data_IF_882145372695
#
_entry.id   IF_882145372695
#
_cell.length_a   1.000
_cell.length_b   1.000
_cell.length_c   1.000
_cell.angle_alpha   90.00
_cell.angle_beta   90.00
_cell.angle_gamma   90.00
#
_symmetry.space_group_name_H-M   'P 1'
#
loop_
_entity.id
_entity.type
_entity.pdbx_description
1 polymer ?
#
# COMPACT_ATOMS: atom_id res chain seq x y z
N UNK A 1 11.01 15.43 -5.92
CA UNK A 1 11.85 14.35 -4.89
C UNK A 1 12.37 14.93 -3.76
N UNK A 2 12.93 14.21 -2.82
CA UNK A 2 13.62 14.48 -2.09
C UNK A 2 15.53 14.36 -2.19
N UNK A 3 16.43 15.16 -2.35
CA UNK A 3 18.11 14.81 -2.54
C UNK A 3 18.31 13.42 -2.22
N UNK A 4 18.70 13.10 -3.11
CA UNK A 4 19.30 11.04 -2.02
C UNK A 4 20.22 11.20 -1.23
N UNK A 5 20.96 11.70 -0.94
CA UNK A 5 21.97 11.86 -0.05
C UNK A 5 21.00 12.37 1.33
N UNK A 6 19.88 13.19 1.61
CA UNK A 6 18.86 13.48 2.50
C UNK A 6 17.65 12.20 2.58
N UNK A 7 17.68 10.65 1.59
CA UNK A 7 16.79 9.95 1.98
C UNK A 7 17.08 9.47 3.29
N UNK A 8 16.01 9.13 4.51
CA UNK A 8 16.26 8.69 5.26
C UNK A 8 15.16 7.56 5.50
N UNK A 9 14.32 6.77 6.43
CA UNK A 9 13.60 5.18 6.27
C UNK A 9 12.22 5.53 6.12
N UNK A 10 12.02 6.82 5.97
CA UNK A 10 10.19 7.65 6.12
C UNK A 10 10.19 8.29 4.40
N UNK A 11 10.78 8.00 3.52
CA UNK A 11 11.13 8.07 2.44
C UNK A 11 10.85 6.47 1.77
N UNK A 12 9.93 6.48 0.97
CA UNK A 12 9.35 5.42 0.46
C UNK A 12 10.35 3.73 -0.40
N UNK A 13 11.03 5.01 -0.79
CA UNK A 13 12.03 4.29 -1.55
C UNK A 13 13.46 3.62 -0.84
N UNK A 14 13.50 4.34 -0.19
CA UNK A 14 14.49 3.63 1.29
C UNK A 14 13.77 3.05 2.22
N UNK A 15 13.17 3.09 2.51
CA UNK A 15 12.11 2.71 3.25
C UNK A 15 11.68 0.72 2.28
N UNK A 16 11.48 0.62 1.53
CA UNK A 16 11.20 -0.61 0.67
C UNK A 16 12.47 -0.92 0.45
N UNK A 17 14.06 -0.35 -0.12
CA UNK A 17 15.35 -0.92 0.00
C UNK A 17 15.76 -1.76 1.30
N UNK A 18 15.38 -1.37 2.54
CA UNK A 18 15.71 -1.71 3.88
C UNK A 18 14.95 -2.66 3.62
N UNK A 19 13.74 -2.72 3.96
CA UNK A 19 12.83 -3.69 3.90
C UNK A 19 12.97 -4.89 3.13
N UNK A 20 13.45 -4.68 1.81
CA UNK A 20 14.11 -6.19 0.88
C UNK A 20 14.98 -6.83 1.70
N UNK A 21 15.76 -6.37 2.72
CA UNK A 21 16.47 -7.34 3.57
C UNK A 21 15.83 -8.56 4.43
N UNK A 22 15.87 -9.23 4.07
CA UNK A 22 15.05 -10.57 5.05
C UNK A 22 15.37 -11.02 6.17
N UNK A 23 16.50 -10.44 7.18
CA UNK A 23 16.39 -10.26 8.68
C UNK A 23 15.68 -9.38 9.25
N UNK A 24 15.37 -8.05 8.21
CA UNK A 24 15.35 -6.64 8.83
C UNK A 24 13.47 -6.90 8.89
N UNK A 25 13.29 -7.48 7.74
CA UNK A 25 11.62 -7.87 7.24
C UNK A 25 11.03 -8.62 7.98
N UNK A 26 11.87 -9.81 8.78
CA UNK A 26 11.68 -10.70 9.32
C UNK A 26 11.54 -10.58 10.48
N UNK A 27 12.14 -9.76 11.47
CA UNK A 27 12.49 -8.79 13.03
C UNK A 27 11.17 -8.08 13.22
N UNK A 28 11.19 -7.49 12.17
CA UNK A 28 9.83 -6.46 11.99
C UNK A 28 8.67 -7.47 12.46
N UNK A 29 8.52 -8.05 11.38
CA UNK A 29 7.15 -9.07 11.51
C UNK A 29 6.93 -9.71 12.77
N UNK A 30 7.76 -10.25 12.97
CA UNK A 30 7.92 -11.48 14.48
C UNK A 30 7.57 -10.54 15.42
N UNK A 31 8.13 -9.61 15.36
CA UNK A 31 7.85 -8.17 16.87
C UNK A 31 6.54 -7.75 16.28
N UNK A 32 5.86 -7.06 15.19
CA UNK A 32 4.78 -6.25 15.18
C UNK A 32 3.67 -7.82 15.67
N UNK A 33 3.64 -8.52 14.91
CA UNK A 33 2.96 -9.69 14.83
C UNK A 33 2.52 -10.93 15.94
N UNK A 34 4.07 -10.90 16.89
CA UNK A 34 4.00 -11.64 18.05
C UNK A 34 4.11 -13.51 17.48
N UNK A 35 5.04 -13.54 15.96
CA UNK A 35 4.61 -14.91 15.89
C UNK A 35 6.22 -14.98 15.69
N UNK A 36 6.27 -16.58 15.66
CA UNK A 36 7.31 -17.05 15.00
C UNK A 36 7.58 -17.25 13.69
N UNK A 37 8.73 -16.76 12.65
CA UNK A 37 8.65 -16.75 11.49
C UNK A 37 10.26 -17.70 11.03
N UNK A 38 10.30 -19.01 10.31
CA UNK A 38 10.99 -19.27 9.61
C UNK A 38 12.22 -19.09 9.18
N UNK A 39 11.38 -19.23 7.69
CA UNK A 39 11.90 -17.99 6.46
C UNK A 39 10.85 -17.23 6.05
N UNK A 40 11.34 -16.29 5.17
CA UNK A 40 10.97 -15.55 4.60
C UNK A 40 11.29 -15.78 2.88
N UNK A 41 10.41 -14.85 1.52
CA UNK A 41 10.66 -14.44 0.68
C UNK A 41 10.31 -13.20 0.72
N UNK A 42 11.69 -12.27 0.34
CA UNK A 42 10.78 -10.44 0.50
C UNK A 42 11.00 -10.30 -1.07
N UNK A 43 9.77 -9.96 -2.00
CA UNK A 43 9.66 -8.95 -2.98
C UNK A 43 9.20 -7.69 -2.88
N UNK A 44 9.70 -6.71 -3.05
CA UNK A 44 9.40 -5.06 -3.32
C UNK A 44 9.70 -4.80 -4.69
N UNK A 45 8.27 -4.09 -4.88
CA UNK A 45 7.49 -3.99 -5.79
C UNK A 45 7.34 -2.08 -6.22
N UNK A 46 7.62 -1.87 -7.25
CA UNK A 46 7.41 -0.54 -7.75
C UNK A 46 6.53 -0.18 -8.58
N UNK A 47 5.29 0.41 -7.97
CA UNK A 47 4.44 0.82 -8.80
C UNK A 47 3.75 2.22 -8.34
N UNK A 48 3.24 3.07 -10.26
CA UNK A 48 2.78 4.01 -10.03
C UNK A 48 1.18 4.11 -10.17
N UNK A 49 0.75 4.78 -9.08
CA UNK A 49 -0.62 5.86 -8.83
C UNK A 49 -0.54 6.71 -9.66
N UNK A 50 -1.20 6.91 -10.67
CA UNK A 50 -1.29 8.46 -11.15
C UNK A 50 -2.97 9.07 -10.36
N UNK A 51 -2.50 9.88 -9.53
CA UNK A 51 -3.26 10.76 -8.95
C UNK A 51 -3.37 12.03 -9.84
N UNK A 52 -4.39 12.82 -10.04
CA UNK A 52 -4.51 14.05 -10.54
C UNK A 52 -3.79 15.18 -10.03
N UNK A 53 -3.71 15.21 -8.72
CA UNK A 53 -2.72 16.46 -7.83
C UNK A 53 -1.61 16.15 -7.44
N UNK A 54 -1.15 14.45 -7.64
CA UNK A 54 0.23 14.40 -6.88
C UNK A 54 1.30 12.86 -7.72
N UNK A 55 2.13 12.86 -8.17
CA UNK A 55 2.63 11.71 -8.68
C UNK A 55 3.47 10.87 -7.47
N UNK A 56 2.55 9.87 -7.04
CA UNK A 56 3.19 8.81 -6.03
C UNK A 56 3.70 7.76 -6.84
N UNK A 57 4.82 7.15 -6.52
CA UNK A 57 5.39 6.01 -6.79
C UNK A 57 5.30 5.03 -5.28
N UNK A 58 4.48 3.96 -5.73
CA UNK A 58 4.32 3.26 -4.06
C UNK A 58 5.56 2.31 -4.51
N UNK A 59 6.15 2.12 -3.18
CA UNK A 59 7.10 0.72 -2.80
C UNK A 59 6.85 0.37 -1.92
N UNK A 60 6.06 -1.09 -2.52
CA UNK A 60 5.32 -1.88 -1.05
C UNK A 60 6.72 -3.17 -0.78
N UNK A 61 6.37 -4.03 0.09
CA UNK A 61 7.06 -4.41 0.78
C UNK A 61 6.05 -6.29 0.69
N UNK A 62 6.00 -6.59 0.30
CA UNK A 62 5.62 -8.07 -0.34
C UNK A 62 6.12 -9.52 0.82
N UNK A 63 6.03 -9.82 1.80
CA UNK A 63 6.55 -10.79 2.16
C UNK A 63 6.17 -12.21 2.58
N UNK A 64 6.65 -13.18 2.05
CA UNK A 64 5.81 -13.99 1.94
C UNK A 64 6.85 -15.51 3.18
N UNK A 65 5.98 -15.93 4.11
CA UNK A 65 6.18 -17.00 4.53
C UNK A 65 6.51 -18.52 3.97
N UNK A 66 7.82 -19.18 4.00
CA UNK A 66 8.17 -20.57 3.48
C UNK A 66 7.35 -21.74 3.96
N UNK A 67 6.59 -22.16 3.51
CA UNK A 67 6.07 -23.45 4.22
C UNK A 67 7.75 -24.33 4.64
N UNK A 68 7.32 -24.96 5.51
CA UNK A 68 8.59 -25.89 6.51
C UNK A 68 8.33 -27.37 5.47
N UNK A 69 9.68 -27.94 5.25
CA UNK A 69 9.51 -29.22 4.62
C UNK A 69 9.18 -30.57 4.87
N UNK A 70 8.37 -31.17 4.67
CA UNK A 70 7.76 -32.28 5.10
C UNK A 70 8.74 -33.01 5.89
N UNK A 71 9.70 -33.28 5.77
CA UNK A 71 10.68 -33.78 6.57
C UNK A 71 11.09 -33.32 8.46
N UNK A 72 10.52 -31.66 8.38
CA UNK A 72 10.84 -31.29 9.73
C UNK A 72 9.76 -31.27 10.38
N UNK A 73 8.05 -31.46 9.75
CA UNK A 73 6.88 -31.41 10.34
C UNK A 73 7.15 -32.80 11.37
N UNK A 74 7.52 -33.70 11.63
CA UNK A 74 7.12 -34.72 12.47
C UNK A 74 7.48 -34.66 13.33
N UNK A 75 8.02 -33.41 14.35
CA UNK A 75 8.42 -33.32 15.69
C UNK A 75 7.44 -32.93 16.72
N UNK A 76 6.77 -31.92 16.51
CA UNK A 76 6.13 -30.72 17.20
C UNK A 76 4.61 -30.36 17.10
N UNK A 77 3.71 -31.41 17.16
CA UNK A 77 2.52 -31.97 17.28
C UNK A 77 1.67 -32.12 18.28
N UNK A 78 1.98 -31.02 19.41
CA UNK A 78 1.18 -30.80 20.60
C UNK A 78 0.21 -29.83 20.67
N UNK A 79 -1.00 -30.05 20.95
CA UNK A 79 -2.74 -29.59 20.85
C UNK A 79 -2.80 -28.15 21.45
N UNK A 80 -2.89 -27.16 20.67
CA UNK A 80 -3.29 -25.93 21.64
C UNK A 80 -4.98 -25.42 21.06
N UNK A 81 -5.67 -25.36 21.81
CA UNK A 81 -7.34 -24.50 21.81
C UNK A 81 -7.15 -23.17 21.33
N UNK A 82 -8.27 -22.98 20.34
CA UNK A 82 -8.28 -21.31 20.54
C UNK A 82 -8.74 -20.50 22.04
N UNK A 83 -8.18 -19.83 22.24
CA UNK A 83 -8.60 -18.93 23.38
C UNK A 83 -9.80 -18.12 23.12
N UNK A 84 -10.76 -17.78 24.15
CA UNK A 84 -12.03 -17.15 24.12
C UNK A 84 -11.69 -15.91 24.74
N UNK A 85 -10.99 -14.82 24.81
CA UNK A 85 -11.49 -13.09 24.95
C UNK A 85 -10.69 -11.94 24.50
N UNK A 86 -11.14 -10.84 24.65
CA UNK A 86 -11.03 -9.50 24.29
C UNK A 86 -9.56 -8.88 25.30
N UNK A 87 -8.66 -9.16 25.24
CA UNK A 87 -7.58 -8.37 25.61
C UNK A 87 -6.03 -8.52 25.46
N UNK A 88 -5.87 -8.60 23.75
CA UNK A 88 -4.83 -8.36 23.16
C UNK A 88 -5.01 -8.67 21.60
N UNK A 89 -4.95 -7.74 20.70
CA UNK A 89 -5.23 -7.68 19.37
C UNK A 89 -3.89 -8.27 18.28
N UNK A 90 -2.98 -9.01 19.10
CA UNK A 90 -2.35 -10.36 18.88
C UNK A 90 -2.70 -11.41 19.35
N UNK A 91 -3.72 -11.55 20.27
CA UNK A 91 -3.47 -12.79 20.88
C UNK A 91 -5.11 -13.71 20.31
N UNK A 92 -4.99 -13.60 18.79
CA UNK A 92 -5.77 -14.49 18.15
C UNK A 92 -5.20 -15.11 16.80
N UNK A 93 -3.75 -14.00 16.45
CA UNK A 93 -2.97 -14.89 15.71
C UNK A 93 -2.38 -15.80 16.17
N UNK A 94 -2.27 -17.20 15.24
CA UNK A 94 -1.88 -18.37 15.65
C UNK A 94 -1.02 -18.42 16.09
N UNK A 95 -0.48 -18.66 16.96
CA UNK A 95 0.82 -18.66 18.09
C UNK A 95 1.34 -20.08 17.83
N UNK A 96 0.65 -21.65 16.75
CA UNK A 96 1.36 -22.30 16.68
C UNK A 96 2.01 -22.05 15.47
N UNK A 97 3.51 -22.87 15.98
CA UNK A 97 3.79 -23.31 14.15
C UNK A 97 2.82 -24.24 13.11
N UNK A 98 2.62 -23.99 12.44
CA UNK A 98 2.10 -24.42 11.05
C UNK A 98 2.63 -25.49 11.38
N UNK A 99 1.68 -27.05 10.98
CA UNK A 99 2.56 -28.30 10.59
C UNK A 99 2.73 -28.03 8.81
N UNK A 100 3.27 -29.38 8.14
CA UNK A 100 3.51 -29.75 6.77
C UNK A 100 2.50 -29.36 5.44
N UNK A 101 1.25 -29.28 6.20
CA UNK A 101 0.23 -28.25 5.14
C UNK A 101 -0.21 -27.33 5.30
N UNK A 102 0.81 -26.47 6.26
CA UNK A 102 0.30 -24.97 6.62
C UNK A 102 0.55 -24.58 4.94
N UNK A 103 -0.62 -23.66 4.48
CA UNK A 103 0.09 -22.63 3.55
C UNK A 103 0.67 -21.60 4.44
N UNK A 104 2.11 -21.08 3.64
CA UNK A 104 2.48 -19.63 4.21
C UNK A 104 1.66 -18.42 4.53
N UNK A 105 1.79 -17.63 4.96
CA UNK A 105 1.30 -16.25 5.42
C UNK A 105 2.03 -14.96 4.45
N UNK A 106 1.20 -13.95 3.77
CA UNK A 106 1.48 -12.95 2.83
C UNK A 106 1.22 -12.08 4.15
N UNK A 107 2.21 -10.72 3.99
CA UNK A 107 2.80 -9.24 4.39
C UNK A 107 2.83 -8.78 3.29
N UNK A 108 2.01 -7.74 3.24
CA UNK A 108 1.79 -6.70 2.64
C UNK A 108 2.25 -5.42 3.37
N UNK A 109 3.27 -4.49 3.48
CA UNK A 109 4.02 -3.90 4.33
C UNK A 109 4.07 -2.47 3.21
N UNK A 110 3.57 -1.78 3.71
CA UNK A 110 3.29 -0.23 2.93
C UNK A 110 3.95 0.92 4.58
N UNK A 111 4.50 2.42 3.59
CA UNK A 111 4.78 3.46 4.33
C UNK A 111 3.84 4.46 3.51
N UNK A 112 3.22 5.07 4.80
CA UNK A 112 2.33 6.21 4.47
C UNK A 112 2.51 7.57 5.06
N UNK A 113 3.28 8.37 4.43
CA UNK A 113 3.10 9.77 4.80
C UNK A 113 2.45 10.85 5.10
N UNK A 114 1.44 10.95 3.93
CA UNK A 114 0.59 11.17 4.15
C UNK A 114 -1.07 10.77 3.83
N UNK A 115 -1.86 11.55 3.96
CA UNK A 115 -3.51 11.08 4.47
C UNK A 115 -4.21 11.17 2.94
N UNK A 116 -4.10 10.51 1.98
CA UNK A 116 -4.59 10.19 0.78
C UNK A 116 -5.83 10.13 0.62
N UNK A 117 -6.80 9.27 1.63
CA UNK A 117 -8.12 9.08 1.94
C UNK A 117 -8.55 7.74 1.23
N UNK A 118 -7.96 7.36 0.45
CA UNK A 118 -8.35 5.99 -0.51
C UNK A 118 -7.58 4.46 0.00
N UNK A 119 -6.56 4.66 1.82
CA UNK A 119 -6.15 3.24 1.89
C UNK A 119 -6.72 2.39 2.53
N UNK A 120 -7.95 2.79 2.67
CA UNK A 120 -9.08 1.06 3.39
C UNK A 120 -9.05 0.81 1.92
N UNK A 121 -9.83 1.49 0.42
CA UNK A 121 -10.08 0.79 -0.61
C UNK A 121 -8.67 0.38 -1.20
N UNK A 122 -7.51 0.96 -1.25
CA UNK A 122 -6.00 0.48 -1.47
C UNK A 122 -5.58 -1.20 -0.48
N UNK A 123 -6.22 -0.80 0.64
CA UNK A 123 -5.58 -2.70 1.28
C UNK A 123 -6.29 -3.54 0.70
N UNK A 124 -7.89 -3.36 0.43
CA UNK A 124 -8.91 -4.64 -0.28
C UNK A 124 -8.37 -4.48 -1.74
N UNK A 125 -7.27 -3.65 -2.25
CA UNK A 125 -6.73 -3.65 -3.47
C UNK A 125 -5.51 -5.00 -3.74
N UNK A 126 -5.03 -4.54 -2.31
CA UNK A 126 -3.69 -5.61 -2.03
C UNK A 126 -3.71 -6.92 -1.79
N UNK A 127 -4.92 -6.92 -0.72
CA UNK A 127 -5.60 -8.69 -0.40
C UNK A 127 -6.15 -8.95 -2.08
N UNK A 128 -6.48 -8.52 -2.96
CA UNK A 128 -7.08 -9.22 -4.18
C UNK A 128 -5.91 -9.53 -4.69
N UNK A 129 -5.03 -8.53 -5.12
CA UNK A 129 -3.25 -8.74 -5.40
C UNK A 129 -2.60 -9.93 -5.35
N UNK A 130 -2.70 -10.36 -3.68
CA UNK A 130 -2.28 -11.01 -2.78
C UNK A 130 -2.72 -13.07 -3.00
N UNK A 131 -4.16 -12.97 -3.28
CA UNK A 131 -5.04 -13.76 -3.67
C UNK A 131 -4.60 -14.28 -4.92
N UNK A 132 -4.62 -13.25 -5.86
CA UNK A 132 -4.13 -13.93 -7.78
C UNK A 132 -3.15 -14.01 -7.76
N UNK A 133 -1.98 -13.69 -6.74
CA UNK A 133 -0.76 -14.10 -6.86
C UNK A 133 -0.51 -15.53 -5.80
N UNK A 134 -1.08 -15.85 -5.27
CA UNK A 134 -1.54 -16.89 -4.30
C UNK A 134 -2.08 -18.23 -5.16
N UNK A 135 -3.19 -17.80 -5.92
CA UNK A 135 -3.99 -18.84 -6.62
C UNK A 135 -3.50 -19.13 -8.03
N UNK A 136 -2.74 -20.09 -8.23
CA UNK A 136 -2.25 -20.93 -9.57
C UNK A 136 -3.46 -21.15 -10.30
N UNK A 137 -3.52 -21.57 -12.02
CA UNK A 137 -4.16 -22.31 -12.77
C UNK A 137 -4.91 -23.31 -11.68
N UNK A 138 -6.36 -23.58 -11.26
CA UNK A 138 -6.80 -24.36 -11.09
C UNK A 138 -6.60 -24.75 -9.58
N UNK A 139 -5.97 -23.89 -8.66
CA UNK A 139 -6.17 -23.66 -7.42
C UNK A 139 -7.62 -23.85 -6.29
N UNK A 140 -7.40 -24.61 -5.14
CA UNK A 140 -9.02 -24.18 -4.22
C UNK A 140 -8.46 -23.35 -3.66
N UNK A 141 -9.99 -22.88 -3.15
CA UNK A 141 -10.25 -21.52 -2.19
C UNK A 141 -9.83 -21.83 -0.95
N UNK A 142 -9.69 -23.12 -0.63
CA UNK A 142 -9.19 -23.56 0.64
C UNK A 142 -7.65 -23.52 1.00
N UNK A 143 -6.75 -23.24 -0.40
CA UNK A 143 -5.17 -22.90 -0.49
C UNK A 143 -5.58 -21.41 0.10
N UNK A 144 -6.20 -20.44 -0.06
CA UNK A 144 -6.07 -19.39 0.09
C UNK A 144 -5.02 -18.93 1.77
N UNK A 145 -3.86 -18.42 1.67
CA UNK A 145 -3.00 -17.91 2.32
C UNK A 145 -3.96 -16.98 3.45
N UNK A 146 -3.18 -16.72 4.70
CA UNK A 146 -3.48 -15.84 5.66
C UNK A 146 -3.01 -14.73 4.86
N UNK A 147 -3.55 -13.30 5.24
CA UNK A 147 -3.36 -12.07 5.16
C UNK A 147 -2.79 -10.89 5.26
N UNK A 148 -2.07 -10.38 5.71
CA UNK A 148 -1.80 -9.00 6.25
C UNK A 148 -1.81 -7.90 5.61
N UNK A 149 -1.98 -7.05 6.01
CA UNK A 149 -1.94 -5.40 4.90
C UNK A 149 -1.62 -4.63 6.27
N UNK A 150 -0.93 -4.22 6.29
CA UNK A 150 0.20 -3.29 7.04
C UNK A 150 0.26 -1.96 6.28
N UNK A 151 -0.01 -1.08 7.39
CA UNK A 151 0.19 0.51 6.44
C UNK A 151 1.12 1.56 8.27
N UNK A 152 2.25 1.83 7.58
CA UNK A 152 2.70 2.46 8.67
C UNK A 152 2.61 4.14 8.30
N UNK A 153 1.79 4.85 9.12
CA UNK A 153 1.47 5.68 8.83
C UNK A 153 1.75 7.15 9.44
N UNK A 154 2.43 8.21 9.12
CA UNK A 154 2.44 9.28 10.15
C UNK A 154 1.35 10.06 10.71
N UNK A 155 0.47 10.08 9.70
CA UNK A 155 -0.78 10.85 10.12
C UNK A 155 -1.74 9.60 10.95
N UNK A 156 -3.00 10.41 11.63
CA UNK A 156 -3.85 9.77 11.98
C UNK A 156 -5.33 9.62 10.86
N UNK A 157 -4.78 8.69 9.79
CA UNK A 157 -6.22 9.27 8.53
C UNK A 157 -7.65 8.32 9.35
N UNK A 158 -7.69 7.86 10.83
CA UNK A 158 -9.37 7.97 10.70
C UNK A 158 -9.59 8.77 11.94
N UNK A 159 -9.17 9.84 12.49
CA UNK A 159 -9.55 10.94 13.22
C UNK A 159 -9.82 10.49 14.59
N UNK A 160 -9.46 8.77 14.85
CA UNK A 160 -10.17 8.68 15.93
C UNK A 160 -9.21 8.15 17.34
N UNK A 161 -7.74 8.95 17.45
CA UNK A 161 -6.95 9.24 18.13
C UNK A 161 -6.20 8.31 18.71
N UNK A 162 -6.18 6.90 17.83
CA UNK A 162 -5.36 5.87 18.25
C UNK A 162 -4.55 5.43 17.94
N UNK A 163 -2.90 4.92 18.38
CA UNK A 163 -1.88 4.71 17.82
C UNK A 163 -2.09 3.57 17.33
N UNK A 164 -2.63 2.17 16.75
CA UNK A 164 -2.73 1.10 15.84
C UNK A 164 -4.30 1.08 15.77
N UNK A 165 -4.60 0.80 14.54
CA UNK A 165 -5.90 0.23 14.14
C UNK A 165 -5.98 -1.16 13.74
N UNK A 166 -6.72 -2.23 14.25
CA UNK A 166 -6.52 -3.60 13.98
C UNK A 166 -8.05 -3.66 13.17
N UNK A 167 -8.40 -3.97 11.78
CA UNK A 167 -9.49 -4.71 10.93
C UNK A 167 -9.52 -5.86 10.53
N UNK A 168 -10.50 -6.34 10.82
CA UNK A 168 -11.16 -7.74 10.23
C UNK A 168 -12.42 -7.69 9.71
N UNK A 169 -12.93 -8.86 8.93
CA UNK A 169 -14.43 -9.18 8.53
C UNK A 169 -15.20 -9.48 10.10
N UNK A 170 -15.97 -9.14 10.36
CA UNK A 170 -17.25 -9.89 11.84
C UNK A 170 -17.92 -9.17 11.55
N UNK A 171 -19.58 -9.51 11.84
CA UNK A 171 -21.00 -9.39 11.60
C UNK A 171 -21.29 -8.57 12.55
N UNK A 172 -22.39 -7.45 12.73
CA UNK A 172 -22.35 -6.16 12.25
C UNK A 172 -23.21 -5.98 13.68
N UNK A 173 -24.53 -6.71 13.80
CA UNK A 173 -25.35 -6.80 15.29
C UNK A 173 -24.32 -7.62 16.53
N UNK A 174 -23.48 -8.29 15.99
CA UNK A 174 -22.92 -9.10 17.19
C UNK A 174 -21.13 -8.90 16.78
N UNK A 175 -20.72 -8.27 16.85
CA UNK A 175 -18.84 -7.95 16.66
C UNK A 175 -18.07 -8.88 17.01
N UNK A 176 -18.72 -9.75 18.07
CA UNK A 176 -17.53 -10.96 18.10
C UNK A 176 -17.73 -12.70 17.68
N UNK A 177 -18.51 -11.89 16.57
CA UNK A 177 -18.80 -13.43 15.46
C UNK A 177 -17.67 -13.01 14.94
N UNK A 178 -16.61 -13.69 14.11
CA UNK A 178 -15.29 -13.17 13.16
C UNK A 178 -15.96 -13.94 12.23
N UNK A 179 -15.59 -13.22 10.80
CA UNK A 179 -15.87 -13.49 9.11
C UNK A 179 -15.05 -14.85 9.16
N UNK A 180 -13.88 -14.95 9.86
CA UNK A 180 -12.57 -16.07 9.90
C UNK A 180 -11.97 -16.13 8.46
N UNK A 181 -12.04 -15.17 7.66
CA UNK A 181 -11.79 -15.11 5.63
C UNK A 181 -10.24 -15.11 6.25
N UNK A 182 -9.22 -14.68 7.48
CA UNK A 182 -8.10 -14.71 7.08
C UNK A 182 -7.53 -13.46 7.10
N UNK A 183 -8.32 -12.62 6.76
CA UNK A 183 -7.37 -11.14 6.01
C UNK A 183 -7.59 -9.74 6.97
N UNK A 184 -6.40 -9.43 7.44
CA UNK A 184 -6.27 -8.62 8.29
C UNK A 184 -5.74 -7.04 8.23
N UNK A 185 -6.45 -6.07 7.93
CA UNK A 185 -5.35 -4.41 7.94
C UNK A 185 -5.01 -3.71 8.89
N UNK A 186 -3.47 -3.77 9.42
CA UNK A 186 -3.38 -3.49 10.76
C UNK A 186 -2.68 -1.89 10.26
N UNK A 187 -3.12 -0.45 10.57
CA UNK A 187 -2.39 0.82 10.42
C UNK A 187 -2.06 1.15 11.35
N UNK A 188 -0.54 1.33 11.79
CA UNK A 188 0.42 2.05 12.92
C UNK A 188 0.48 3.67 12.61
N UNK A 189 -0.04 4.50 13.16
CA UNK A 189 0.37 5.24 13.16
C UNK A 189 1.49 6.16 14.14
N UNK A 190 2.60 5.64 13.73
CA UNK A 190 4.10 5.82 14.29
C UNK A 190 4.83 7.63 15.20
N UNK A 191 3.83 8.31 14.59
CA UNK A 191 4.11 9.44 15.40
C UNK A 191 3.36 10.07 16.61
N UNK A 192 2.63 8.37 17.29
CA UNK A 192 1.63 8.19 18.67
C UNK A 192 2.46 7.46 19.31
N UNK A 193 3.92 6.98 19.09
CA UNK A 193 4.79 5.93 19.44
C UNK A 193 4.62 5.77 21.17
N UNK A 194 4.47 7.30 21.87
CA UNK A 194 4.72 6.94 23.26
C UNK A 194 3.10 6.22 24.04
N UNK A 195 1.68 6.63 23.18
CA UNK A 195 0.60 5.96 23.33
C UNK A 195 1.08 4.50 23.29
N UNK A 196 1.92 3.81 22.48
CA UNK A 196 1.78 2.09 22.10
C UNK A 196 2.34 1.56 23.34
N UNK A 197 1.83 0.54 23.88
CA UNK A 197 2.14 -0.34 25.27
C UNK A 197 3.08 -1.51 25.31
N UNK A 198 3.06 -2.30 23.66
CA UNK A 198 3.81 -2.86 23.38
C UNK A 198 5.65 -2.58 23.12
N UNK A 199 6.49 -3.14 23.85
CA UNK A 199 7.84 -2.44 23.82
C UNK A 199 8.51 -2.15 22.14
N UNK A 200 8.20 -3.80 21.59
CA UNK A 200 8.89 -4.14 20.42
C UNK A 200 8.37 -2.79 19.77
N UNK A 201 7.05 -2.81 19.39
CA UNK A 201 6.05 -2.10 18.26
C UNK A 201 6.53 -0.58 18.96
N UNK A 202 6.27 -0.18 20.08
CA UNK A 202 6.40 1.30 20.00
C UNK A 202 8.47 1.64 19.75
N UNK A 203 9.20 0.89 19.57
CA UNK A 203 10.61 0.82 19.45
C UNK A 203 10.78 1.33 17.94
N UNK A 204 9.95 0.54 16.72
CA UNK A 204 9.75 0.37 15.55
C UNK A 204 9.46 1.69 15.55
N UNK A 205 8.05 1.88 16.07
CA UNK A 205 7.77 3.21 15.86
C UNK A 205 7.67 4.81 16.17
N UNK A 206 8.92 4.46 17.00
CA UNK A 206 9.90 5.69 18.00
C UNK A 206 10.49 5.73 16.26
N UNK A 207 11.40 4.97 16.11
CA UNK A 207 12.54 4.78 14.98
C UNK A 207 11.98 5.38 13.91
N UNK A 208 10.80 4.72 13.28
CA UNK A 208 10.31 5.57 12.43
C UNK A 208 9.80 6.73 12.50
N UNK A 209 9.47 7.44 13.68
CA UNK A 209 9.00 9.03 14.14
C UNK A 209 9.99 9.90 14.17
N UNK A 210 11.45 9.47 14.97
CA UNK A 210 12.40 10.27 15.50
C UNK A 210 14.02 9.56 14.52
N UNK A 211 13.98 8.87 14.01
CA UNK A 211 15.43 7.86 13.93
C UNK A 211 16.23 7.39 14.60
N UNK A 212 15.57 7.83 15.68
CA UNK A 212 16.50 7.67 17.55
C UNK A 212 16.38 5.47 17.40
N UNK A 213 18.17 5.31 17.28
CA UNK A 213 18.57 3.70 16.85
C UNK A 213 19.66 3.21 18.21
N UNK A 214 18.74 3.02 19.30
CA UNK A 214 19.23 2.79 20.73
C UNK A 214 19.23 1.50 20.60
N UNK A 215 19.11 0.31 20.22
CA UNK A 215 19.46 -1.03 20.51
C UNK A 215 20.04 -1.83 19.05
N UNK A 216 20.44 -2.72 19.16
CA UNK A 216 21.15 -3.49 17.88
C UNK A 216 20.06 -3.56 16.87
N UNK A 217 18.76 -4.06 16.84
CA UNK A 217 17.67 -4.04 15.67
C UNK A 217 17.84 -2.80 15.54
N UNK A 218 17.67 -1.34 16.01
CA UNK A 218 16.89 -0.46 15.28
C UNK A 218 18.52 0.68 14.36
N UNK A 219 19.75 -0.31 14.94
CA UNK A 219 21.10 -0.05 14.75
C UNK A 219 21.58 -0.64 13.41
N UNK A 220 21.11 -1.53 13.12
CA UNK A 220 21.20 -2.66 12.12
C UNK A 220 20.22 -2.07 10.92
N UNK A 221 19.22 -1.32 11.25
CA UNK A 221 18.15 -0.53 10.16
C UNK A 221 18.88 0.37 9.70
N UNK A 222 19.01 0.92 10.38
CA UNK A 222 19.60 2.37 10.62
C UNK A 222 21.55 2.30 9.56
N UNK A 223 22.02 1.39 10.32
CA UNK A 223 23.56 1.05 9.20
C UNK A 223 23.10 0.62 7.61
N UNK A 224 21.73 -0.24 7.48
CA UNK A 224 21.31 -0.36 6.36
C UNK A 224 21.01 1.38 5.63
N UNK A 225 19.96 2.18 5.92
CA UNK A 225 19.84 3.20 5.60
C UNK A 225 21.12 4.23 5.17
N UNK A 226 21.99 4.02 5.85
CA UNK A 226 23.29 5.01 5.71
C UNK A 226 24.03 4.10 4.88
N UNK A 227 24.31 2.86 4.35
CA UNK A 227 25.10 1.98 3.26
C UNK A 227 24.12 2.09 1.88
N UNK A 228 22.67 2.09 1.91
CA UNK A 228 22.33 2.30 0.62
C UNK A 228 22.19 4.04 0.56
N UNK A 229 22.43 4.95 1.48
CA UNK A 229 22.66 6.68 0.83
C UNK A 229 24.11 6.31 0.39
N UNK A 230 25.22 5.34 0.42
CA UNK A 230 26.41 5.67 -0.07
C UNK A 230 26.55 4.90 -1.20
N UNK A 231 25.63 4.18 -1.80
CA UNK A 231 25.36 2.43 -2.49
C UNK A 231 25.48 3.61 -4.07
N UNK A 232 26.26 3.36 -4.85
CA UNK A 232 25.83 4.01 -6.41
C UNK A 232 25.10 3.51 -7.07
N UNK A 233 24.82 2.23 -6.94
CA UNK A 233 24.24 0.99 -7.38
C UNK A 233 22.60 2.12 -6.99
N UNK A 234 22.51 1.65 -5.77
CA UNK A 234 20.83 2.64 -5.49
C UNK A 234 20.74 4.00 -5.82
N UNK A 235 22.00 4.95 -6.45
CA UNK A 235 21.35 6.03 -6.01
C UNK A 235 21.24 6.19 -7.86
N UNK A 236 22.05 5.24 -8.35
CA UNK A 236 21.58 5.63 -10.03
C UNK A 236 19.96 4.86 -9.71
N UNK A 237 19.27 4.14 -9.41
CA UNK A 237 18.06 3.51 -9.07
C UNK A 237 17.44 4.44 -8.86
N UNK A 238 17.02 5.33 -8.01
CA UNK A 238 16.82 6.59 -7.62
C UNK A 238 16.47 7.46 -8.51
N UNK A 239 18.25 7.50 -9.40
CA UNK A 239 18.33 8.90 -10.13
C UNK A 239 17.24 8.58 -11.34
N UNK A 240 16.92 7.35 -11.50
CA UNK A 240 16.59 6.45 -13.16
C UNK A 240 15.06 6.59 -12.80
N UNK A 241 14.51 6.37 -12.08
CA UNK A 241 13.49 6.67 -11.32
C UNK A 241 12.58 8.09 -11.17
N UNK A 242 13.28 8.75 -11.02
CA UNK A 242 13.34 10.56 -10.83
C UNK A 242 13.52 10.79 -12.16
N UNK A 243 13.82 10.53 -13.16
CA UNK A 243 13.73 10.62 -14.63
C UNK A 243 12.68 10.02 -14.70
N UNK A 244 12.02 9.17 -15.09
CA UNK A 244 11.08 8.52 -15.50
C UNK A 244 9.75 9.22 -14.85
N UNK A 245 9.94 9.72 -13.65
CA UNK A 245 8.68 10.44 -12.85
C UNK A 245 8.66 11.81 -13.05
N UNK A 246 9.41 12.81 -13.87
CA UNK A 246 9.37 13.37 -14.50
C UNK A 246 8.83 13.29 -15.95
N UNK A 247 9.20 12.57 -16.79
CA UNK A 247 8.98 12.23 -18.12
C UNK A 247 7.61 11.91 -18.15
N UNK A 248 7.05 11.00 -17.09
CA UNK A 248 5.88 10.61 -17.20
C UNK A 248 4.68 11.84 -16.70
N UNK A 249 4.95 12.76 -15.87
CA UNK A 249 4.66 14.03 -15.43
C UNK A 249 4.00 14.88 -16.54
N UNK A 250 5.78 15.00 -17.64
CA UNK A 250 5.92 16.13 -18.80
C UNK A 250 4.45 15.58 -20.01
N UNK A 251 4.58 14.42 -20.24
CA UNK A 251 3.50 13.71 -20.90
C UNK A 251 2.17 13.58 -20.57
N UNK A 252 2.05 13.94 -18.84
CA UNK A 252 0.56 13.63 -18.36
C UNK A 252 0.16 15.25 -18.61
N UNK A 253 1.36 16.40 -18.33
CA UNK A 253 0.46 17.33 -18.38
C UNK A 253 0.63 18.10 -20.00
N UNK A 254 0.94 17.37 -20.74
CA UNK A 254 0.83 17.40 -21.97
C UNK A 254 -0.34 17.16 -22.71
N UNK A 255 -0.96 15.82 -22.26
CA UNK A 255 -2.04 15.34 -22.27
C UNK A 255 -3.52 16.35 -21.89
N UNK A 256 -2.94 16.25 -20.35
CA UNK A 256 -3.72 17.34 -19.77
C UNK A 256 -4.34 18.40 -20.83
N UNK A 257 -3.16 19.53 -21.40
CA UNK A 257 -3.36 20.39 -21.71
C UNK A 257 -3.82 20.12 -22.70
N UNK A 258 -3.37 19.10 -24.00
CA UNK A 258 -4.21 18.84 -24.96
C UNK A 258 -5.53 18.52 -24.69
N UNK A 259 -6.36 17.90 -23.96
CA UNK A 259 -7.62 17.45 -23.58
C UNK A 259 -8.42 19.11 -23.02
N UNK A 260 -8.22 19.83 -22.55
CA UNK A 260 -8.56 20.67 -21.81
C UNK A 260 -8.88 21.74 -23.28
N UNK A 261 -7.61 22.17 -24.27
CA UNK A 261 -7.89 22.78 -25.55
C UNK A 261 -8.61 22.30 -26.22
N UNK A 262 -8.72 20.89 -26.65
CA UNK A 262 -9.84 20.16 -27.14
C UNK A 262 -11.59 20.97 -26.28
N UNK A 263 -11.25 20.16 -25.31
CA UNK A 263 -12.63 20.72 -24.37
C UNK A 263 -13.08 22.22 -24.66
N UNK A 264 -12.19 22.63 -24.43
CA UNK A 264 -12.29 24.89 -24.81
C UNK A 264 -12.73 24.51 -26.33
N UNK A 265 -12.00 24.17 -27.06
CA UNK A 265 -12.57 24.43 -28.77
C UNK A 265 -13.78 23.92 -28.63
N UNK A 266 -14.48 22.63 -27.74
CA UNK A 266 -15.59 21.94 -28.22
C UNK A 266 -16.58 22.71 -27.36
N UNK A 267 -16.19 23.34 -26.47
CA UNK A 267 -17.74 24.22 -25.70
C UNK A 267 -17.68 25.59 -26.31
N UNK A 268 -16.63 26.42 -27.22
CA UNK A 268 -16.48 27.50 -28.14
C UNK A 268 -17.36 27.37 -29.10
N UNK A 269 -17.47 25.67 -29.28
CA UNK A 269 -17.72 25.52 -31.03
C UNK A 269 -19.70 25.50 -30.77
N UNK A 270 -20.01 24.83 -29.26
CA UNK A 270 -21.10 24.98 -29.19
C UNK A 270 -21.91 26.48 -28.63
N UNK A 271 -21.29 27.28 -27.76
CA UNK A 271 -21.56 28.37 -27.90
C UNK A 271 -21.58 29.52 -28.87
N UNK A 272 -20.51 29.41 -30.13
CA UNK A 272 -21.09 29.78 -31.18
C UNK A 272 -22.66 29.49 -32.15
N UNK A 273 -22.43 28.26 -31.76
CA UNK A 273 -23.97 27.56 -32.73
C UNK A 273 -25.14 28.03 -32.17
N UNK A 274 -25.07 27.78 -30.61
CA UNK A 274 -26.26 28.46 -29.98
C UNK A 274 -26.16 30.30 -30.30
N UNK A 275 -25.12 30.91 -30.37
CA UNK A 275 -25.54 32.29 -30.29
C UNK A 275 -25.76 32.61 -32.33
N UNK A 276 -25.61 31.74 -33.19
CA UNK A 276 -26.17 31.58 -34.65
C UNK A 276 -27.31 31.45 -34.68
N UNK A 277 -28.07 30.35 -33.91
CA UNK A 277 -28.89 30.06 -33.99
C UNK A 277 -30.29 31.18 -33.43
N UNK A 278 -30.06 31.75 -32.31
CA UNK A 278 -30.64 32.59 -31.52
C UNK A 278 -30.90 33.89 -32.54
N UNK A 279 -29.55 34.16 -33.39
CA UNK A 279 -29.68 35.28 -34.36
C UNK A 279 -30.68 34.41 -35.61
N UNK A 280 -31.32 33.61 -35.82
CA UNK A 280 -31.85 32.68 -37.03
C UNK A 280 -30.62 32.59 -37.98
N UNK A 281 -30.04 32.36 -37.62
CA UNK A 281 -29.07 31.56 -39.18
C UNK A 281 -29.99 29.98 -39.23
N UNK A 282 -29.62 29.80 -40.66
CA UNK A 282 -30.42 28.40 -40.80
C UNK A 282 -29.31 27.63 -40.39
N UNK A 283 -29.96 26.33 -39.87
CA UNK A 283 -29.13 25.38 -39.37
C UNK A 283 -27.62 24.53 -40.12
N UNK A 284 -28.47 24.23 -41.51
CA UNK A 284 -27.61 23.83 -42.70
C UNK A 284 -25.85 24.93 -42.39
N UNK A 285 -26.30 26.12 -42.57
CA UNK A 285 -25.19 27.07 -41.94
C UNK A 285 -24.59 27.45 -41.25
N UNK A 286 -25.01 26.48 -39.66
CA UNK A 286 -24.13 26.81 -38.60
C UNK A 286 -23.53 25.18 -38.37
N UNK A 287 -24.07 24.26 -38.71
CA UNK A 287 -23.75 23.34 -38.91
C UNK A 287 -22.02 22.79 -39.90
N UNK A 288 -22.09 23.66 -40.96
CA UNK A 288 -20.81 23.82 -41.70
C UNK A 288 -20.43 24.57 -41.46
N UNK A 289 -20.04 25.64 -40.56
CA UNK A 289 -19.43 27.18 -39.90
C UNK A 289 -18.99 26.20 -38.44
N UNK A 290 -19.34 25.44 -37.75
CA UNK A 290 -19.28 24.80 -36.30
C UNK A 290 -18.92 23.21 -36.54
N UNK A 291 -19.28 22.56 -37.21
CA UNK A 291 -18.70 21.04 -37.70
C UNK A 291 -19.81 20.53 -36.64
N UNK A 292 -20.98 21.07 -35.92
CA UNK A 292 -21.70 20.06 -34.94
C UNK A 292 -22.94 19.97 -36.10
N UNK A 293 -23.29 18.06 -36.00
CA UNK A 293 -24.69 17.94 -36.17
C UNK A 293 -25.76 18.66 -36.29
N UNK A 294 -27.19 18.49 -36.83
CA UNK A 294 -28.10 18.98 -37.15
C UNK A 294 -28.90 18.88 -35.94
N UNK A 295 -28.75 17.66 -35.41
CA UNK A 295 -29.17 16.84 -34.19
C UNK A 295 -28.61 17.92 -32.64
N UNK A 296 -27.28 18.03 -32.77
CA UNK A 296 -26.79 19.02 -31.60
C UNK A 296 -26.98 20.56 -31.47
N UNK A 297 -27.15 21.03 -32.87
CA UNK A 297 -27.45 21.97 -33.29
C UNK A 297 -28.76 22.45 -32.31
N UNK A 298 -29.98 21.44 -32.50
CA UNK A 298 -30.97 21.89 -31.98
C UNK A 298 -31.30 21.65 -30.96
N UNK A 299 -30.14 20.70 -30.01
CA UNK A 299 -30.56 20.77 -28.63
C UNK A 299 -29.79 21.42 -27.84
N UNK A 300 -28.44 22.34 -28.42
CA UNK A 300 -28.37 24.04 -27.47
C UNK A 300 -29.32 24.66 -27.18
#
# INVERSE_FOLDING_TARGET
MKRYEDLDITDNFMFAKVFSNEDVAKDFLQDILKITIERIEVVTEASAQEDPFHKSVRFDVLVREEPLSASESASELKSASLPKSPGNPNSWISKTPRTASGTGRYFDIELQMDDTGELPKRARYYQGMCDLDALGKGANYEELQEQYILFLCSKDIFGKGKPIYWFQNREDSDPGILMGDLCYKNYYIFKKFDEIKDASIREYMQYFATQEHRSEKMERIHRLVERYRQDPVTRKAYMTLEQELDIRYKRGLEKGRAEGVAEGRADERKELAKAFRDQGVSIDVIATSTGLTSEEIRAL
#
